data_IF_487791655626
#
_entry.id   IF_487791655626
#
_cell.length_a   1.000
_cell.length_b   1.000
_cell.length_c   1.000
_cell.angle_alpha   90.00
_cell.angle_beta   90.00
_cell.angle_gamma   90.00
#
_symmetry.space_group_name_H-M   'P 1'
#
loop_
_entity.id
_entity.type
_entity.pdbx_description
1 polymer ?
#
# COMPACT_ATOMS: atom_id res chain seq x y z
N UNK A 1 9.65 7.36 24.58
CA UNK A 1 9.47 8.92 24.44
C UNK A 1 8.30 9.34 23.15
N UNK A 2 7.41 9.83 23.17
CA UNK A 2 7.18 10.39 21.91
C UNK A 2 7.51 11.65 21.20
N UNK A 3 7.45 11.34 19.72
CA UNK A 3 7.87 11.64 18.94
C UNK A 3 6.94 12.13 17.66
N UNK A 4 7.24 13.19 17.10
CA UNK A 4 6.15 13.59 16.00
C UNK A 4 6.71 13.65 14.93
N UNK A 5 6.49 13.17 13.51
CA UNK A 5 7.35 13.07 12.37
C UNK A 5 6.14 13.00 11.02
N UNK A 6 6.52 14.38 10.63
CA UNK A 6 5.71 14.42 9.13
C UNK A 6 6.33 13.40 7.89
N UNK A 7 5.37 12.73 7.32
CA UNK A 7 5.95 11.66 6.12
C UNK A 7 5.25 12.10 4.46
N UNK A 8 5.66 11.75 3.77
CA UNK A 8 5.44 12.32 2.34
C UNK A 8 3.90 11.51 2.13
N UNK A 9 2.85 12.32 1.21
CA UNK A 9 1.73 12.54 0.95
C UNK A 9 1.61 10.76 0.11
N UNK A 10 0.75 9.67 0.56
CA UNK A 10 0.47 8.39 -0.31
C UNK A 10 -0.37 7.80 -0.51
N UNK A 11 -0.77 7.80 -1.63
CA UNK A 11 -2.55 7.78 -1.69
C UNK A 11 -2.79 5.38 -1.98
N UNK A 12 -1.49 4.83 -1.71
CA UNK A 12 -1.50 3.64 -1.15
C UNK A 12 -1.38 2.78 0.27
N UNK A 13 -1.65 3.80 1.07
CA UNK A 13 -1.07 3.04 2.69
C UNK A 13 0.14 3.72 3.18
N UNK A 14 1.23 3.67 1.87
CA UNK A 14 2.50 3.84 2.22
C UNK A 14 2.58 2.26 2.49
N UNK A 15 1.83 1.59 1.63
CA UNK A 15 2.58 -0.12 0.75
C UNK A 15 3.73 -0.07 0.19
N UNK A 16 3.46 0.69 -0.61
CA UNK A 16 4.36 1.03 -1.92
C UNK A 16 4.20 2.60 -3.00
N UNK A 17 5.25 2.69 -3.36
CA UNK A 17 4.98 4.33 -3.77
C UNK A 17 3.62 4.95 -5.13
N UNK A 18 3.10 6.06 -4.67
CA UNK A 18 1.96 6.11 -5.54
C UNK A 18 2.51 6.85 -6.57
N UNK A 19 3.72 7.45 -6.92
CA UNK A 19 3.71 8.39 -7.91
C UNK A 19 3.79 9.65 -7.46
N UNK A 20 3.85 10.81 -8.44
CA UNK A 20 4.13 12.54 -7.94
C UNK A 20 2.60 13.19 -7.55
N UNK A 21 1.64 12.40 -7.54
CA UNK A 21 0.27 12.98 -7.44
C UNK A 21 0.20 13.30 -5.85
N UNK A 22 0.11 14.15 -5.38
CA UNK A 22 -0.01 14.98 -3.85
C UNK A 22 1.41 15.31 -3.23
N UNK A 23 2.82 15.17 -3.98
CA UNK A 23 3.66 14.94 -3.55
C UNK A 23 4.18 16.57 -3.78
N UNK A 24 5.16 16.80 -2.65
CA UNK A 24 5.79 18.50 -2.63
C UNK A 24 5.90 19.31 -3.96
N UNK A 25 5.23 20.25 -4.10
CA UNK A 25 5.09 21.52 -5.32
C UNK A 25 6.81 22.22 -5.49
N UNK A 26 7.57 21.65 -4.68
CA UNK A 26 8.64 22.66 -4.55
C UNK A 26 9.67 21.81 -5.30
N UNK A 27 9.99 22.91 -6.94
CA UNK A 27 10.78 22.68 -8.04
C UNK A 27 12.14 22.11 -7.94
N UNK A 28 12.34 21.51 -6.30
CA UNK A 28 13.71 20.85 -6.03
C UNK A 28 13.51 19.83 -4.51
N UNK A 29 12.41 19.38 -4.98
CA UNK A 29 11.80 18.58 -3.80
C UNK A 29 12.56 17.24 -4.47
N UNK A 30 13.13 16.35 -3.68
CA UNK A 30 13.97 15.45 -3.48
C UNK A 30 12.42 14.59 -4.40
N UNK A 31 10.92 14.26 -3.97
CA UNK A 31 10.04 13.49 -4.47
C UNK A 31 9.85 13.75 -5.83
N UNK A 32 9.96 14.88 -6.47
CA UNK A 32 9.27 16.01 -7.83
C UNK A 32 10.57 15.21 -8.48
N UNK A 33 11.90 15.41 -8.00
CA UNK A 33 12.93 15.06 -8.83
C UNK A 33 13.13 13.50 -9.46
N UNK A 34 12.61 12.28 -8.21
CA UNK A 34 12.57 11.41 -8.74
C UNK A 34 12.01 10.21 -8.48
N UNK A 35 10.64 11.23 -8.82
CA UNK A 35 9.17 10.44 -8.49
C UNK A 35 8.82 9.76 -7.42
N UNK A 36 9.63 9.55 -6.17
CA UNK A 36 8.95 8.53 -5.12
C UNK A 36 9.96 9.41 -3.92
N UNK A 37 9.23 8.96 -2.55
CA UNK A 37 10.19 8.61 -1.28
C UNK A 37 10.25 7.74 -0.74
N UNK A 38 11.18 7.65 0.18
CA UNK A 38 11.60 6.29 0.79
C UNK A 38 11.19 5.79 1.57
N UNK A 39 9.86 6.84 2.53
CA UNK A 39 8.93 6.70 2.79
C UNK A 39 8.14 5.57 2.15
N UNK A 40 7.68 5.57 1.77
CA UNK A 40 6.60 5.20 0.91
C UNK A 40 6.19 3.41 1.06
N UNK A 41 7.36 2.61 1.76
CA UNK A 41 7.01 1.28 1.56
C UNK A 41 6.82 1.62 3.44
N UNK A 42 6.86 2.69 4.06
CA UNK A 42 6.62 2.42 5.45
C UNK A 42 5.62 1.56 6.27
N UNK A 43 4.69 1.03 5.88
CA UNK A 43 3.51 0.16 6.04
C UNK A 43 3.51 -0.70 5.25
N UNK A 44 4.44 -0.98 4.66
CA UNK A 44 4.96 -2.63 3.68
C UNK A 44 4.64 -3.85 5.06
N UNK A 45 3.87 -4.32 5.26
CA UNK A 45 3.78 -5.75 6.22
C UNK A 45 4.29 -6.86 5.51
N UNK A 46 4.75 -7.08 3.81
CA UNK A 46 4.69 -8.63 3.19
C UNK A 46 5.99 -8.06 3.15
N UNK A 47 7.14 -7.42 3.79
CA UNK A 47 8.58 -7.87 4.10
C UNK A 47 8.99 -7.34 5.41
N UNK A 48 9.15 -8.63 5.91
CA UNK A 48 9.82 -8.93 7.81
C UNK A 48 10.70 -9.63 7.73
N UNK A 49 11.68 -9.17 8.51
CA UNK A 49 12.79 -10.29 8.80
C UNK A 49 12.68 -9.88 10.16
N UNK A 50 12.65 -11.70 10.79
CA UNK A 50 12.67 -12.31 11.93
C UNK A 50 11.25 -11.17 12.56
N UNK A 51 10.18 -10.91 12.00
CA UNK A 51 9.17 -10.57 12.75
C UNK A 51 9.03 -8.94 12.61
N UNK A 52 10.30 -8.60 11.98
CA UNK A 52 10.25 -6.57 11.92
C UNK A 52 10.10 -5.99 10.93
N UNK A 53 9.53 -4.99 10.60
CA UNK A 53 9.99 -4.21 9.75
C UNK A 53 10.62 -3.31 9.43
N UNK A 54 11.35 -3.57 7.96
CA UNK A 54 12.81 -2.19 8.27
C UNK A 54 12.32 -1.41 6.98
N UNK A 55 12.36 0.07 7.52
CA UNK A 55 11.27 0.99 6.70
C UNK A 55 12.83 2.47 6.81
N UNK A 56 12.34 3.54 6.09
CA UNK A 56 12.79 4.80 6.49
C UNK A 56 11.50 5.79 6.80
N UNK A 57 12.26 6.48 7.54
CA UNK A 57 11.83 7.85 7.74
C UNK A 57 12.92 9.23 7.93
N UNK A 58 12.37 10.32 6.88
CA UNK A 58 13.11 11.15 6.75
C UNK A 58 13.40 12.23 7.61
N UNK A 59 12.24 12.13 8.87
CA UNK A 59 13.06 13.20 10.03
C UNK A 59 13.84 12.29 10.89
N UNK A 60 14.13 11.51 11.28
CA UNK A 60 15.52 10.48 11.06
C UNK A 60 16.80 10.69 10.48
N UNK A 61 16.34 10.63 9.42
CA UNK A 61 17.77 10.80 8.52
C UNK A 61 18.85 11.85 8.56
N UNK A 62 17.64 12.77 8.85
CA UNK A 62 18.43 14.79 8.92
C UNK A 62 19.41 14.40 10.25
N UNK A 63 19.26 13.66 10.98
CA UNK A 63 20.49 13.92 12.41
C UNK A 63 20.24 12.26 12.97
N UNK A 64 20.85 11.55 11.51
CA UNK A 64 21.04 9.72 11.75
C UNK A 64 22.10 9.48 13.15
N UNK A 65 22.77 9.92 13.21
CA UNK A 65 23.85 9.86 14.22
C UNK A 65 23.18 10.06 15.54
N UNK A 66 22.38 11.16 15.71
CA UNK A 66 21.82 11.48 17.27
C UNK A 66 20.59 10.49 17.72
N UNK A 67 20.23 9.65 16.47
CA UNK A 67 19.11 9.18 17.25
C UNK A 67 19.61 7.11 16.86
N UNK A 68 20.66 6.43 16.29
CA UNK A 68 21.30 5.75 16.92
C UNK A 68 21.24 5.07 17.53
N UNK A 69 20.41 3.72 17.67
CA UNK A 69 20.09 3.20 19.06
C UNK A 69 19.34 3.70 20.11
N UNK A 70 18.44 4.59 19.93
CA UNK A 70 17.34 4.76 20.66
C UNK A 70 15.74 4.48 19.94
N UNK A 71 15.05 4.36 21.04
CA UNK A 71 13.49 3.61 20.62
C UNK A 71 12.50 5.01 21.06
N UNK A 72 12.19 5.14 19.95
CA UNK A 72 10.58 6.04 20.16
C UNK A 72 9.06 5.79 19.77
N UNK A 73 8.16 6.27 20.73
CA UNK A 73 6.74 5.96 20.10
C UNK A 73 6.81 7.62 19.05
N UNK A 74 6.49 7.00 17.81
CA UNK A 74 6.48 8.29 16.79
C UNK A 74 5.10 8.31 16.04
N UNK A 75 4.05 9.32 16.43
CA UNK A 75 3.14 10.05 15.77
C UNK A 75 3.51 10.63 14.40
N UNK A 76 2.72 9.93 13.11
CA UNK A 76 3.02 10.50 11.80
C UNK A 76 1.30 11.27 11.30
N UNK A 77 2.23 11.91 10.86
CA UNK A 77 1.00 12.59 9.90
C UNK A 77 1.49 12.75 8.31
N UNK A 78 0.32 13.42 7.86
CA UNK A 78 1.13 14.33 6.13
C UNK A 78 0.16 15.16 5.75
N UNK A 79 0.73 16.16 4.72
CA UNK A 79 -0.02 16.88 4.16
C UNK A 79 -0.99 16.44 3.09
N UNK A 80 -2.24 16.37 2.81
CA UNK A 80 -3.03 15.91 1.51
C UNK A 80 -2.56 16.77 0.39
N UNK A 81 -3.37 16.02 -0.88
CA UNK A 81 -3.47 17.61 -2.08
C UNK A 81 -3.65 18.46 -2.02
N UNK A 82 -4.69 18.98 -0.72
CA UNK A 82 -5.43 20.06 -0.99
C UNK A 82 -4.90 20.94 0.54
N UNK A 83 -3.17 20.93 0.58
CA UNK A 83 -2.92 21.09 2.27
C UNK A 83 -3.24 20.75 3.29
N UNK A 84 -4.22 19.65 3.92
CA UNK A 84 -4.49 19.84 5.16
C UNK A 84 -3.79 18.67 5.48
N UNK A 85 -4.04 18.85 7.23
CA UNK A 85 -2.48 17.70 8.07
C UNK A 85 -3.73 16.61 8.04
N UNK A 86 -3.46 15.04 7.97
CA UNK A 86 -4.04 14.28 8.01
C UNK A 86 -3.14 13.42 9.09
N UNK A 87 -3.88 13.10 10.46
CA UNK A 87 -2.99 12.06 11.19
C UNK A 87 -3.40 11.00 10.86
N UNK A 88 -2.02 9.79 10.74
CA UNK A 88 -1.85 8.66 9.84
C UNK A 88 -2.00 7.62 11.16
N UNK A 89 -0.99 8.38 12.03
CA UNK A 89 -1.47 6.82 13.34
C UNK A 89 -0.35 6.94 14.12
N UNK A 90 0.34 6.19 15.10
CA UNK A 90 1.54 6.07 15.97
C UNK A 90 2.04 4.78 15.67
N UNK A 91 3.34 4.79 15.35
CA UNK A 91 4.44 3.44 15.48
C UNK A 91 4.95 3.40 17.09
N UNK A 92 4.62 2.55 17.58
CA UNK A 92 5.17 2.44 19.02
C UNK A 92 6.48 1.67 18.74
N UNK A 93 7.88 1.91 19.71
CA UNK A 93 8.91 0.70 19.57
C UNK A 93 9.27 1.05 18.66
N UNK A 94 9.70 2.22 17.77
CA UNK A 94 10.70 2.34 16.82
C UNK A 94 11.96 2.32 16.54
N UNK A 95 12.99 1.51 16.59
CA UNK A 95 14.20 1.46 17.13
C UNK A 95 14.60 2.32 15.53
N UNK A 96 15.74 2.89 16.21
CA UNK A 96 16.54 4.19 14.77
C UNK A 96 17.82 2.74 14.83
N UNK A 97 18.08 2.22 13.70
CA UNK A 97 19.07 1.46 13.20
C UNK A 97 19.99 1.83 13.27
N UNK A 98 21.23 1.32 13.52
CA UNK A 98 22.88 1.36 13.00
C UNK A 98 22.86 1.37 11.26
N UNK A 99 24.01 2.18 10.56
CA UNK A 99 24.17 2.10 9.20
C UNK A 99 24.36 0.37 8.45
N UNK A 100 25.12 -0.49 9.95
CA UNK A 100 25.43 -1.74 9.73
C UNK A 100 24.38 -2.85 9.79
N UNK A 101 23.20 -2.14 10.37
CA UNK A 101 21.83 -3.09 10.48
C UNK A 101 20.94 -2.61 9.58
N UNK A 102 21.26 -1.36 8.87
CA UNK A 102 20.88 -0.88 7.60
C UNK A 102 21.21 -1.78 6.32
N UNK A 103 22.54 -1.84 6.43
CA UNK A 103 23.03 -2.37 5.38
C UNK A 103 22.98 -4.05 5.41
N UNK A 104 22.40 -4.69 6.30
CA UNK A 104 22.33 -6.24 6.91
C UNK A 104 20.89 -6.45 6.10
N UNK A 105 20.35 -5.65 6.33
CA UNK A 105 18.64 -5.76 6.79
C UNK A 105 18.69 -5.42 4.87
N UNK A 106 19.01 -4.62 4.29
CA UNK A 106 19.66 -4.80 2.60
C UNK A 106 20.06 -5.49 1.66
N UNK A 107 21.23 -6.28 2.38
CA UNK A 107 21.69 -7.64 1.62
C UNK A 107 20.36 -8.92 2.00
N UNK A 108 20.09 -8.65 3.03
CA UNK A 108 18.81 -10.15 3.38
C UNK A 108 17.40 -9.41 1.79
N UNK A 109 16.88 -8.26 2.05
CA UNK A 109 16.04 -7.83 1.01
C UNK A 109 16.75 -8.38 -0.44
N UNK A 110 18.33 -8.13 -0.65
CA UNK A 110 18.20 -8.23 -1.80
C UNK A 110 18.17 -9.77 -2.28
N UNK A 111 18.73 -10.85 -1.12
CA UNK A 111 18.72 -11.92 -1.13
C UNK A 111 17.33 -12.73 -1.49
N UNK A 112 16.35 -12.30 -0.63
CA UNK A 112 14.74 -12.19 -1.27
C UNK A 112 14.27 -12.01 -2.06
N UNK A 113 14.49 -10.83 -3.36
CA UNK A 113 14.07 -10.16 -4.07
C UNK A 113 13.35 -8.99 -4.12
N UNK A 114 13.67 -8.49 -2.68
CA UNK A 114 12.60 -7.56 -2.36
C UNK A 114 12.93 -6.16 -2.90
N UNK A 115 14.19 -6.62 -3.10
CA UNK A 115 14.56 -4.55 -3.51
C UNK A 115 14.59 -4.78 -5.25
N UNK A 116 14.41 -6.13 -5.77
CA UNK A 116 13.79 -5.77 -7.07
C UNK A 116 12.19 -5.54 -7.23
N UNK A 117 11.74 -6.08 -6.37
CA UNK A 117 9.97 -5.48 -6.22
C UNK A 117 10.00 -4.24 -5.61
N UNK A 118 10.58 -3.50 -5.13
CA UNK A 118 10.76 -2.33 -4.91
C UNK A 118 11.22 -1.45 -6.05
N UNK A 119 12.01 -1.77 -6.46
CA UNK A 119 12.62 -0.68 -7.89
C UNK A 119 11.25 -0.91 -9.02
N UNK A 120 10.49 -2.01 -9.22
CA UNK A 120 9.95 -2.30 -9.96
C UNK A 120 8.54 -1.31 -9.46
N UNK A 121 8.21 -1.58 -8.30
CA UNK A 121 7.27 -0.38 -7.97
C UNK A 121 7.76 1.02 -7.88
N UNK A 122 8.39 1.10 -8.06
CA UNK A 122 9.19 2.62 -8.60
C UNK A 122 8.95 3.13 -9.88
N UNK A 123 9.48 2.12 -10.77
CA UNK A 123 9.21 2.25 -12.32
C UNK A 123 7.84 2.30 -12.91
N UNK A 124 7.10 1.20 -11.72
CA UNK A 124 5.59 1.64 -12.20
C UNK A 124 5.08 2.51 -11.75
N UNK A 125 5.30 3.41 -10.50
CA UNK A 125 4.60 4.63 -10.07
C UNK A 125 5.57 5.94 -11.14
N UNK A 126 5.96 5.53 -12.05
CA UNK A 126 6.59 6.78 -13.02
C UNK A 126 8.28 7.15 -12.03
N UNK A 127 8.50 6.67 -11.53
CA UNK A 127 9.69 6.97 -10.78
C UNK A 127 11.25 6.82 -11.25
N UNK A 128 12.50 7.06 -10.73
CA UNK A 128 13.46 7.08 -11.16
C UNK A 128 14.11 5.72 -9.77
N UNK A 129 14.73 4.59 -10.48
CA UNK A 129 15.60 3.67 -9.67
C UNK A 129 17.03 4.57 -9.37
N UNK A 130 17.76 4.96 -10.11
CA UNK A 130 19.00 5.70 -9.96
C UNK A 130 19.29 5.93 -8.86
N UNK A 131 18.37 6.69 -7.69
CA UNK A 131 18.45 6.78 -6.36
C UNK A 131 18.06 6.38 -5.62
N UNK A 132 17.22 5.13 -5.81
CA UNK A 132 16.96 3.56 -4.55
C UNK A 132 18.58 3.30 -4.33
N UNK A 133 18.59 3.73 -3.05
CA UNK A 133 20.24 3.94 -2.50
C UNK A 133 20.66 2.33 -2.10
N UNK A 134 22.10 2.52 -2.75
CA UNK A 134 23.03 1.00 -2.56
C UNK A 134 23.54 1.40 -1.24
N UNK A 135 23.58 0.19 -0.81
CA UNK A 135 24.41 -0.10 0.50
C UNK A 135 23.80 0.65 1.95
N UNK A 136 22.03 0.33 2.25
CA UNK A 136 21.45 0.56 3.35
C UNK A 136 20.65 1.61 3.59
N UNK A 137 20.83 2.52 2.98
CA UNK A 137 19.78 4.09 2.73
C UNK A 137 18.84 3.88 2.75
N UNK A 138 18.37 2.90 2.27
CA UNK A 138 17.06 2.50 2.44
C UNK A 138 16.16 2.42 3.89
N UNK A 139 17.15 1.90 4.76
CA UNK A 139 16.40 1.78 5.94
C UNK A 139 17.20 2.71 7.15
N UNK A 140 16.45 2.92 8.26
CA UNK A 140 16.93 3.78 8.98
C UNK A 140 16.35 3.66 10.54
N UNK A 141 14.74 2.79 10.14
CA UNK A 141 14.26 2.60 11.58
C UNK A 141 13.73 1.15 11.30
N UNK A 142 13.36 -0.28 12.25
CA UNK A 142 12.50 -1.07 12.13
C UNK A 142 11.88 -1.06 13.41
N UNK A 143 10.17 -2.00 13.17
CA UNK A 143 9.69 -2.08 14.24
C UNK A 143 8.95 -3.35 14.36
N UNK A 144 8.19 -3.53 14.64
CA UNK A 144 6.87 -4.71 14.53
C UNK A 144 5.27 -4.53 14.31
N UNK A 145 4.94 -4.51 13.36
CA UNK A 145 3.57 -4.29 13.30
C UNK A 145 2.47 -4.52 14.32
N UNK A 146 2.68 -5.33 14.88
CA UNK A 146 1.66 -5.38 16.17
C UNK A 146 1.92 -3.76 16.94
N UNK A 147 2.92 -3.51 17.05
CA UNK A 147 3.39 -2.12 17.16
C UNK A 147 2.78 -0.63 16.81
N UNK A 148 1.91 -0.88 15.52
CA UNK A 148 1.54 -0.26 14.57
C UNK A 148 -0.03 -0.07 14.82
N UNK A 149 -0.35 1.26 15.20
CA UNK A 149 -1.61 1.61 15.29
C UNK A 149 -2.13 3.06 13.86
N UNK A 150 -2.66 2.36 12.78
CA UNK A 150 -2.66 3.39 11.56
C UNK A 150 -4.02 3.17 11.53
N UNK A 151 -4.02 4.89 11.34
CA UNK A 151 -5.84 5.30 10.29
C UNK A 151 -5.70 4.41 8.73
N UNK A 152 -6.08 3.82 8.46
CA UNK A 152 -5.82 3.29 7.15
C UNK A 152 -6.69 4.52 5.80
N UNK A 153 -8.17 4.30 6.61
CA UNK A 153 -9.47 4.66 6.32
C UNK A 153 -9.58 6.32 6.68
N UNK A 154 -9.71 6.30 7.95
CA UNK A 154 -10.52 7.90 8.39
C UNK A 154 -9.35 8.73 8.66
N UNK A 155 -8.67 9.35 8.39
CA UNK A 155 -7.60 9.85 9.01
C UNK A 155 -8.49 11.18 9.68
N UNK A 156 -8.03 11.58 10.51
CA UNK A 156 -8.59 12.59 11.37
C UNK A 156 -7.66 13.64 10.79
N UNK A 157 -8.43 15.02 10.77
CA UNK A 157 -7.73 16.08 10.21
C UNK A 157 -7.16 17.03 11.67
N UNK A 158 -6.33 17.32 11.14
CA UNK A 158 -5.27 18.00 12.20
C UNK A 158 -5.82 19.71 12.26
N UNK A 159 -5.78 20.42 13.10
CA UNK A 159 -6.15 21.54 13.48
C UNK A 159 -4.94 22.40 12.86
N UNK A 160 -5.35 23.56 12.74
CA UNK A 160 -4.09 24.52 12.10
C UNK A 160 -3.15 24.91 13.00
N UNK A 161 -3.86 25.12 14.55
CA UNK A 161 -2.93 25.35 15.86
C UNK A 161 -3.01 24.78 16.47
N UNK A 162 -2.59 23.03 15.83
CA UNK A 162 -2.12 22.35 16.59
C UNK A 162 -0.59 22.17 17.26
N UNK A 163 -0.15 22.31 18.10
CA UNK A 163 1.07 22.67 18.48
C UNK A 163 2.46 21.44 18.18
N UNK A 164 1.89 20.21 17.90
CA UNK A 164 2.47 19.38 17.38
C UNK A 164 3.04 19.42 15.69
N UNK A 165 2.50 19.75 15.00
CA UNK A 165 2.73 19.64 13.64
C UNK A 165 2.69 21.34 13.09
N UNK A 166 3.29 22.00 13.85
CA UNK A 166 3.63 23.43 13.30
C UNK A 166 5.18 23.80 13.00
N UNK A 167 5.46 23.89 11.57
CA UNK A 167 6.23 23.43 10.24
C UNK A 167 6.02 22.70 9.43
N UNK A 168 6.58 22.93 8.39
CA UNK A 168 6.28 22.34 7.09
C UNK A 168 7.84 21.35 6.52
N UNK A 169 8.35 21.24 8.17
CA UNK A 169 10.18 20.51 7.56
C UNK A 169 10.02 18.86 8.15
N UNK A 170 10.26 18.06 6.92
CA UNK A 170 10.92 16.81 7.72
C UNK A 170 11.80 16.70 8.75
N UNK A 171 11.30 16.88 10.18
CA UNK A 171 12.00 16.99 11.37
C UNK A 171 11.68 16.38 12.10
N UNK A 172 11.88 15.42 13.15
CA UNK A 172 11.41 14.47 14.22
C UNK A 172 11.36 15.29 15.38
N UNK A 173 10.30 15.48 15.81
CA UNK A 173 9.93 16.32 17.19
C UNK A 173 9.44 15.77 17.98
N UNK A 174 9.75 16.46 19.59
CA UNK A 174 8.79 16.16 20.59
C UNK A 174 7.35 16.23 20.94
N UNK A 175 6.76 15.53 20.93
CA UNK A 175 5.23 15.87 21.44
C UNK A 175 4.83 16.19 22.63
N UNK A 176 4.27 17.57 22.26
CA UNK A 176 3.86 18.57 23.01
C UNK A 176 2.93 18.14 23.80
N UNK A 177 2.04 18.31 23.41
CA UNK A 177 0.76 17.66 23.81
C UNK A 177 0.00 16.68 23.34
N UNK A 178 -1.57 16.97 23.56
CA UNK A 178 -2.51 15.85 23.19
C UNK A 178 -2.91 16.28 21.33
N UNK A 179 -3.03 15.74 20.64
CA UNK A 179 -3.60 16.22 19.28
C UNK A 179 -4.80 17.07 18.95
N UNK A 180 -4.96 18.21 18.21
CA UNK A 180 -6.17 19.11 18.59
C UNK A 180 -6.65 18.55 16.72
N UNK A 181 -7.72 17.71 16.94
CA UNK A 181 -8.56 17.45 15.46
C UNK A 181 -9.44 18.60 15.05
N UNK A 182 -9.65 18.60 14.18
CA UNK A 182 -10.88 19.49 13.55
C UNK A 182 -11.91 18.89 13.88
N UNK A 183 -13.61 19.75 13.98
CA UNK A 183 -14.39 19.19 14.63
C UNK A 183 -15.63 19.54 13.16
N UNK A 184 -16.56 18.79 13.06
CA UNK A 184 -17.72 18.97 11.94
C UNK A 184 -18.58 20.06 12.79
N UNK A 185 -19.81 20.23 12.26
CA UNK A 185 -21.14 21.07 12.68
C UNK A 185 -21.63 20.24 13.84
N UNK A 186 -21.43 19.00 13.85
CA UNK A 186 -22.25 18.39 14.45
C UNK A 186 -20.98 17.76 16.04
N UNK A 187 -19.58 18.38 15.82
CA UNK A 187 -18.95 18.40 17.42
C UNK A 187 -17.84 16.54 16.97
N UNK A 188 -18.06 16.10 15.83
CA UNK A 188 -17.31 15.04 15.61
C UNK A 188 -16.04 15.28 15.29
N UNK A 189 -15.01 14.55 14.89
CA UNK A 189 -13.58 14.55 14.48
C UNK A 189 -13.62 14.20 13.24
N UNK A 190 -13.25 15.53 12.59
CA UNK A 190 -13.54 15.79 10.66
C UNK A 190 -12.37 14.67 10.33
N UNK A 191 -12.88 14.10 9.39
CA UNK A 191 -12.07 13.11 8.63
C UNK A 191 -12.52 12.97 7.27
N UNK A 192 -11.20 13.77 6.53
CA UNK A 192 -12.03 13.83 4.63
C UNK A 192 -12.02 12.44 4.07
N UNK A 193 -13.49 12.21 3.31
CA UNK A 193 -13.67 11.11 3.00
C UNK A 193 -12.86 11.82 1.46
N UNK A 194 -11.94 11.29 1.27
CA UNK A 194 -11.30 12.57 -0.10
C UNK A 194 -11.20 11.22 -1.27
N UNK A 195 -11.97 9.91 -0.94
CA UNK A 195 -11.85 8.98 -1.54
C UNK A 195 -13.55 8.88 -2.34
N UNK A 196 -13.62 9.44 -3.51
CA UNK A 196 -15.12 9.71 -3.86
C UNK A 196 -15.31 8.52 -4.13
N UNK A 197 -14.94 7.41 -3.97
CA UNK A 197 -15.55 5.74 -4.01
C UNK A 197 -15.54 5.08 -2.85
N UNK A 198 -15.26 5.93 -1.96
CA UNK A 198 -16.07 5.27 -0.18
C UNK A 198 -17.12 4.62 -0.13
N UNK A 199 -17.47 3.53 -0.55
CA UNK A 199 -19.22 3.02 0.07
C UNK A 199 -18.74 2.62 1.19
N UNK A 200 -19.08 3.07 2.46
CA UNK A 200 -19.89 2.62 3.47
C UNK A 200 -20.33 1.09 3.42
N UNK A 201 -20.20 0.72 3.16
CA UNK A 201 -20.72 -1.48 3.02
C UNK A 201 -20.89 -1.90 4.51
N UNK A 202 -22.26 -2.36 5.40
CA UNK A 202 -21.91 -2.95 6.58
C UNK A 202 -21.15 -3.74 6.95
N UNK A 203 -20.08 -4.43 6.17
CA UNK A 203 -19.05 -5.27 6.49
C UNK A 203 -17.83 -4.74 6.31
N UNK A 204 -16.75 -3.80 6.32
CA UNK A 204 -15.99 -3.26 5.93
C UNK A 204 -15.80 -2.14 5.11
N UNK A 205 -14.49 -1.64 5.62
CA UNK A 205 -14.12 -0.18 4.22
C UNK A 205 -13.41 -1.25 3.37
N UNK A 206 -13.30 -0.64 2.07
CA UNK A 206 -12.43 -1.03 1.38
C UNK A 206 -11.99 -0.66 0.42
N UNK A 207 -10.71 -0.10 0.72
CA UNK A 207 -10.10 0.95 0.35
C UNK A 207 -9.46 0.46 -1.52
N UNK A 208 -10.40 1.78 -2.07
CA UNK A 208 -10.44 1.01 -3.82
C UNK A 208 -8.93 1.93 -4.50
N UNK A 209 -8.50 1.36 -4.66
CA UNK A 209 -7.24 2.01 -4.85
C UNK A 209 -7.68 2.65 -6.93
N UNK A 210 -7.55 4.04 -6.64
CA UNK A 210 -7.56 4.37 -8.16
C UNK A 210 -7.41 3.73 -9.03
N UNK A 211 -5.66 3.26 -8.74
CA UNK A 211 -5.58 3.04 -10.24
C UNK A 211 -6.12 0.97 -10.30
N UNK A 212 -6.52 0.36 -9.20
CA UNK A 212 -7.06 -0.46 -8.86
C UNK A 212 -8.82 -0.23 -10.00
N UNK A 213 -9.42 0.68 -9.59
CA UNK A 213 -10.46 0.49 -10.34
C UNK A 213 -10.72 1.46 -11.38
N UNK A 214 -9.51 2.10 -12.20
CA UNK A 214 -9.07 2.23 -13.63
C UNK A 214 -8.49 1.07 -14.67
N UNK A 215 -7.71 0.22 -14.01
CA UNK A 215 -7.70 -1.36 -14.11
C UNK A 215 -9.08 -1.80 -14.56
N UNK A 216 -9.83 -2.13 -13.74
CA UNK A 216 -11.52 -2.47 -13.58
C UNK A 216 -11.76 -2.44 -14.97
N UNK A 217 -12.04 -0.76 -15.16
CA UNK A 217 -12.68 -0.43 -15.94
C UNK A 217 -11.86 -0.68 -17.35
N UNK A 218 -11.27 -0.46 -17.77
CA UNK A 218 -10.96 -0.51 -18.53
C UNK A 218 -10.67 -1.91 -19.54
N UNK A 219 -10.11 -3.12 -18.42
CA UNK A 219 -10.81 -4.40 -18.40
C UNK A 219 -12.19 -4.87 -18.80
N UNK A 220 -13.37 -4.32 -18.23
CA UNK A 220 -14.38 -4.38 -18.22
C UNK A 220 -15.28 -3.88 -19.83
N UNK A 221 -14.50 -2.68 -19.74
CA UNK A 221 -14.80 -2.34 -21.11
C UNK A 221 -14.26 -3.15 -22.48
N UNK A 222 -13.14 -3.79 -22.48
CA UNK A 222 -12.47 -4.58 -23.45
C UNK A 222 -13.53 -5.92 -23.73
N UNK A 223 -14.24 -5.82 -22.29
CA UNK A 223 -14.69 -7.63 -22.25
C UNK A 223 -16.23 -7.92 -22.37
N UNK A 224 -16.92 -6.72 -22.09
CA UNK A 224 -18.05 -6.51 -22.42
C UNK A 224 -18.89 -7.12 -23.55
N UNK A 225 -17.98 -7.58 -24.74
CA UNK A 225 -19.29 -8.03 -25.93
C UNK A 225 -18.84 -9.70 -25.93
N UNK A 226 -17.58 -9.90 -24.42
CA UNK A 226 -17.38 -11.38 -24.80
C UNK A 226 -17.98 -11.96 -23.88
N UNK A 227 -18.83 -11.06 -22.99
CA UNK A 227 -19.45 -11.43 -21.89
C UNK A 227 -21.22 -10.97 -21.59
N UNK A 228 -21.94 -11.53 -21.48
CA UNK A 228 -23.49 -11.58 -21.35
C UNK A 228 -24.14 -10.71 -20.05
N UNK A 229 -23.48 -11.15 -18.78
CA UNK A 229 -23.41 -10.66 -17.62
C UNK A 229 -22.17 -10.23 -17.31
N UNK A 230 -21.87 -8.58 -16.85
CA UNK A 230 -20.42 -8.75 -16.01
C UNK A 230 -20.47 -7.94 -15.54
N UNK A 231 -20.48 -8.23 -13.98
CA UNK A 231 -20.59 -7.34 -12.85
C UNK A 231 -19.52 -6.48 -12.46
N UNK A 232 -19.18 -5.65 -11.75
CA UNK A 232 -17.94 -5.49 -10.97
C UNK A 232 -18.24 -5.06 -9.53
N UNK A 233 -17.48 -5.52 -8.85
CA UNK A 233 -17.56 -5.89 -7.07
C UNK A 233 -18.86 -6.10 -6.39
N UNK A 234 -19.36 -7.40 -7.34
CA UNK A 234 -20.52 -7.87 -6.95
C UNK A 234 -20.19 -9.31 -5.73
N UNK A 235 -21.46 -8.99 -4.80
CA UNK A 235 -21.29 -9.90 -3.57
C UNK A 235 -21.41 -11.48 -4.37
N UNK A 236 -20.46 -12.31 -3.89
CA UNK A 236 -20.52 -13.59 -3.56
C UNK A 236 -21.19 -14.45 -2.88
N UNK A 237 -22.34 -14.96 -3.26
CA UNK A 237 -23.59 -15.75 -2.49
C UNK A 237 -22.36 -16.50 -1.82
N UNK A 238 -21.79 -16.12 -0.97
CA UNK A 238 -21.50 -17.19 0.47
C UNK A 238 -22.24 -16.82 1.28
N UNK A 239 -22.52 -15.88 2.22
CA UNK A 239 -23.28 -15.11 3.34
C UNK A 239 -22.24 -14.71 4.07
N UNK A 240 -21.17 -14.22 3.73
CA UNK A 240 -19.90 -13.51 4.28
C UNK A 240 -19.82 -11.69 4.30
N UNK A 241 -20.77 -11.93 2.97
CA UNK A 241 -20.36 -10.01 2.02
C UNK A 241 -19.34 -10.29 1.68
N UNK A 242 -18.55 -11.31 1.36
CA UNK A 242 -16.73 -11.33 0.37
C UNK A 242 -17.78 -10.89 -0.84
N UNK A 243 -16.86 -9.96 -1.39
CA UNK A 243 -17.20 -9.04 -3.23
C UNK A 243 -15.68 -9.72 -3.97
N UNK A 244 -16.02 -10.58 -4.96
CA UNK A 244 -14.83 -10.38 -5.62
C UNK A 244 -14.84 -9.26 -6.61
N UNK A 245 -13.86 -8.41 -7.41
CA UNK A 245 -13.62 -7.45 -7.92
C UNK A 245 -14.45 -7.28 -9.59
N UNK A 246 -14.15 -9.03 -9.92
CA UNK A 246 -15.27 -8.53 -11.19
C UNK A 246 -15.66 -10.10 -11.51
N UNK A 247 -16.66 -10.38 -12.21
CA UNK A 247 -17.55 -11.69 -12.58
C UNK A 247 -17.99 -11.63 -13.51
N UNK A 248 -18.02 -11.85 -14.44
CA UNK A 248 -18.89 -12.55 -16.04
C UNK A 248 -19.37 -13.53 -16.27
N UNK A 249 -20.20 -13.73 -16.93
CA UNK A 249 -20.67 -15.14 -17.57
C UNK A 249 -20.80 -15.03 -19.15
N UNK A 250 -19.47 -16.39 -19.66
CA UNK A 250 -19.19 -15.98 -20.77
C UNK A 250 -20.02 -16.34 -21.67
N UNK A 251 -20.64 -15.59 -22.95
CA UNK A 251 -21.71 -15.30 -23.69
C UNK A 251 -21.55 -16.55 -24.64
N UNK A 252 -20.16 -17.30 -24.77
CA UNK A 252 -20.18 -18.54 -26.03
C UNK A 252 -20.71 -19.76 -24.54
N UNK A 253 -19.94 -19.69 -23.69
CA UNK A 253 -20.00 -20.86 -22.91
C UNK A 253 -21.26 -21.20 -21.56
N UNK A 254 -21.77 -20.06 -21.54
CA UNK A 254 -22.66 -19.80 -20.39
C UNK A 254 -21.99 -20.14 -19.27
N UNK A 255 -20.87 -20.43 -19.13
CA UNK A 255 -19.95 -20.39 -17.80
C UNK A 255 -19.58 -18.88 -17.00
N UNK A 256 -19.64 -19.05 -15.20
CA UNK A 256 -19.24 -18.03 -14.66
C UNK A 256 -17.84 -17.88 -14.93
N UNK A 257 -17.16 -16.62 -14.57
CA UNK A 257 -14.89 -16.12 -14.46
C UNK A 257 -15.32 -15.21 -13.62
N UNK A 258 -14.39 -15.77 -12.52
CA UNK A 258 -14.01 -14.44 -11.59
C UNK A 258 -13.04 -13.53 -11.98
N UNK A 259 -12.73 -12.25 -11.88
CA UNK A 259 -11.55 -11.58 -11.80
C UNK A 259 -11.09 -10.70 -10.98
N UNK A 260 -9.61 -11.20 -10.32
CA UNK A 260 -9.20 -10.43 -8.76
C UNK A 260 -8.03 -9.04 -9.58
N UNK A 261 -8.38 -8.29 -9.35
CA UNK A 261 -7.05 -6.99 -10.15
C UNK A 261 -6.35 -6.57 -9.15
N UNK A 262 -5.18 -6.62 -9.25
CA UNK A 262 -3.93 -6.28 -8.37
C UNK A 262 -3.59 -5.28 -9.21
N UNK A 263 -2.62 -3.91 -8.67
CA UNK A 263 -1.81 -3.13 -8.99
C UNK A 263 -0.38 -3.50 -8.93
N UNK A 264 0.10 -4.34 -8.44
CA UNK A 264 1.71 -5.26 -8.51
C UNK A 264 2.07 -5.51 -9.66
N UNK A 265 3.62 -5.93 -9.51
CA UNK A 265 4.51 -6.60 -10.27
C UNK A 265 3.20 -8.32 -10.88
N UNK A 266 3.50 -9.13 -11.41
CA UNK A 266 3.16 -10.31 -11.75
C UNK A 266 3.28 -11.57 -10.86
N UNK A 267 4.79 -11.30 -10.08
CA UNK A 267 4.60 -11.88 -9.09
C UNK A 267 3.70 -11.84 -7.38
N UNK A 268 4.11 -10.63 -7.06
CA UNK A 268 3.36 -10.22 -6.72
C UNK A 268 1.47 -10.28 -6.25
N UNK A 269 1.41 -9.76 -7.74
CA UNK A 269 -0.06 -9.93 -8.01
C UNK A 269 -0.46 -11.29 -8.05
N UNK A 270 0.39 -12.04 -8.17
CA UNK A 270 -0.15 -13.89 -8.33
C UNK A 270 -0.13 -14.14 -6.79
N UNK A 271 0.78 -13.50 -5.80
CA UNK A 271 1.02 -14.50 -4.87
C UNK A 271 -0.47 -13.83 -3.35
N UNK A 272 -0.57 -12.41 -4.20
CA UNK A 272 -1.27 -12.04 -3.29
C UNK A 272 -2.93 -12.48 -3.37
N UNK A 273 -3.42 -12.30 -4.78
CA UNK A 273 -4.79 -13.02 -5.66
C UNK A 273 -4.93 -14.39 -5.50
N UNK A 274 -3.84 -15.26 -5.58
CA UNK A 274 -4.02 -17.01 -4.94
C UNK A 274 -5.04 -17.28 -3.99
N UNK A 275 -5.00 -17.00 -2.34
CA UNK A 275 -5.91 -16.92 -2.28
C UNK A 275 -6.75 -16.90 -1.87
N UNK A 276 -7.11 -15.44 -2.28
CA UNK A 276 -8.86 -14.55 -2.45
C UNK A 276 -9.29 -15.57 -3.17
N UNK A 277 -9.04 -15.55 -4.60
CA UNK A 277 -9.46 -15.96 -5.70
C UNK A 277 -9.71 -17.40 -5.52
N UNK A 278 -8.99 -18.66 -4.49
CA UNK A 278 -9.23 -19.71 -4.56
C UNK A 278 -10.78 -20.07 -3.85
N UNK A 279 -10.35 -18.85 -2.31
CA UNK A 279 -12.02 -19.00 -1.15
C UNK A 279 -12.87 -18.31 -1.98
N UNK A 280 -12.97 -17.61 -3.24
CA UNK A 280 -14.21 -17.25 -3.27
C UNK A 280 -15.09 -17.90 -4.35
N UNK A 281 -14.14 -18.91 -4.80
CA UNK A 281 -14.30 -19.98 -5.96
C UNK A 281 -15.02 -20.84 -5.23
N UNK A 282 -14.34 -21.80 -4.42
CA UNK A 282 -14.72 -22.86 -3.88
C UNK A 282 -15.04 -23.13 -2.02
N UNK A 283 -14.89 -21.88 -1.65
CA UNK A 283 -15.80 -21.71 -0.15
C UNK A 283 -17.16 -21.57 -0.11
N UNK A 284 -18.17 -22.13 0.95
CA UNK A 284 -17.88 -23.53 1.50
C UNK A 284 -17.73 -24.42 0.45
N UNK A 285 -17.06 -25.08 -0.04
CA UNK A 285 -16.93 -26.56 -1.26
C UNK A 285 -17.88 -26.44 -1.92
N UNK A 286 -18.41 -25.68 -2.54
CA UNK A 286 -19.15 -25.11 -3.89
C UNK A 286 -18.43 -24.54 -4.93
N UNK A 287 -18.23 -25.10 -5.97
CA UNK A 287 -17.58 -24.34 -7.07
C UNK A 287 -18.75 -23.17 -7.78
N UNK A 288 -18.29 -22.46 -7.88
CA UNK A 288 -18.82 -21.09 -7.80
C UNK A 288 -18.76 -20.28 -9.78
N UNK A 289 -17.24 -20.87 -10.20
CA UNK A 289 -16.71 -20.51 -11.06
C UNK A 289 -15.91 -21.09 -11.76
N UNK A 290 -15.96 -21.30 -13.17
CA UNK A 290 -15.21 -22.26 -14.29
C UNK A 290 -13.45 -22.03 -14.38
N UNK A 291 -13.50 -20.26 -14.46
CA UNK A 291 -12.15 -20.02 -14.76
C UNK A 291 -12.39 -18.73 -13.96
N UNK A 292 -10.43 -18.66 -13.31
CA UNK A 292 -10.33 -17.50 -12.54
C UNK A 292 -9.07 -16.81 -13.38
N UNK A 293 -9.17 -15.17 -13.20
CA UNK A 293 -8.05 -14.69 -13.45
C UNK A 293 -7.66 -13.68 -12.31
N UNK A 294 -6.21 -12.93 -12.55
CA UNK A 294 -5.71 -12.70 -11.96
C UNK A 294 -5.31 -11.56 -12.79
N UNK A 295 -5.90 -10.22 -12.82
CA UNK A 295 -5.10 -9.53 -13.67
C UNK A 295 -4.61 -8.22 -12.34
N UNK A 296 -3.12 -7.76 -13.52
CA UNK A 296 -1.76 -7.07 -13.41
C UNK A 296 -1.66 -6.09 -14.25
N UNK A 297 -1.34 -5.01 -14.24
CA UNK A 297 -1.10 -3.43 -15.24
C UNK A 297 0.29 -4.09 -15.94
N UNK A 298 0.84 -4.80 -15.89
CA UNK A 298 2.45 -5.74 -16.50
C UNK A 298 2.39 -6.91 -16.54
N UNK A 299 2.54 -6.80 -18.15
CA UNK A 299 3.28 -8.20 -18.79
C UNK A 299 4.47 -9.34 -17.36
N UNK A 300 3.59 -10.21 -17.34
CA UNK A 300 4.66 -11.10 -16.63
C UNK A 300 6.60 -11.26 -17.48
N UNK A 301 6.81 -11.11 -16.45
CA UNK A 301 8.58 -11.56 -17.24
C UNK A 301 8.95 -13.03 -17.42
N UNK A 302 9.88 -13.13 -17.89
CA UNK A 302 10.36 -15.08 -18.03
C UNK A 302 10.49 -15.77 -16.34
N UNK A 303 10.78 -15.40 -15.81
CA UNK A 303 10.63 -15.56 -14.55
C UNK A 303 9.28 -15.79 -13.87
N UNK A 304 8.40 -14.58 -14.00
CA UNK A 304 6.77 -15.14 -13.99
C UNK A 304 6.40 -16.02 -14.19
N UNK A 305 6.68 -15.93 -16.08
CA UNK A 305 5.88 -16.83 -16.47
C UNK A 305 6.40 -18.38 -16.14
N UNK A 306 7.74 -18.30 -15.79
CA UNK A 306 7.85 -19.96 -14.93
C UNK A 306 7.50 -19.92 -13.72
N UNK A 307 6.89 -19.06 -13.43
CA UNK A 307 6.92 -19.74 -11.61
C UNK A 307 4.77 -19.75 -11.83
N UNK A 308 4.32 -19.10 -12.99
CA UNK A 308 2.94 -19.24 -13.22
C UNK A 308 3.00 -20.75 -13.62
N UNK A 309 3.79 -21.40 -14.72
CA UNK A 309 3.39 -22.43 -15.07
C UNK A 309 3.72 -23.56 -14.19
N UNK A 310 4.66 -23.10 -13.24
CA UNK A 310 4.79 -24.13 -12.01
C UNK A 310 3.47 -24.17 -10.95
N UNK A 311 2.95 -23.22 -11.06
CA UNK A 311 2.01 -23.13 -10.60
C UNK A 311 -0.07 -23.92 -11.01
N UNK A 312 0.65 -24.15 -12.53
CA UNK A 312 -0.49 -24.82 -13.47
C UNK A 312 0.01 -26.19 -13.52
N UNK A 313 1.19 -26.75 -13.54
CA UNK A 313 1.50 -27.97 -13.74
C UNK A 313 1.39 -28.94 -11.92
N UNK A 314 2.62 -27.96 -11.17
CA UNK A 314 2.09 -28.94 -10.04
C UNK A 314 0.99 -28.64 -9.02
N UNK A 315 -0.24 -27.61 -8.96
CA UNK A 315 -0.98 -27.51 -8.14
C UNK A 315 -2.42 -27.56 -9.54
N UNK A 316 -2.07 -27.52 -10.99
CA UNK A 316 -3.50 -27.43 -11.17
C UNK A 316 -3.95 -26.37 -11.11
N UNK A 317 -3.70 -24.95 -10.85
CA UNK A 317 -4.41 -23.99 -10.73
C UNK A 317 -4.25 -23.38 -12.35
N UNK A 318 -4.82 -22.77 -12.49
CA UNK A 318 -4.87 -21.99 -13.94
C UNK A 318 -4.93 -20.84 -14.11
N UNK A 319 -3.32 -20.38 -14.00
CA UNK A 319 -3.15 -19.29 -14.07
C UNK A 319 -2.12 -18.79 -15.22
N UNK A 320 -3.13 -17.81 -15.78
CA UNK A 320 -2.47 -16.79 -17.79
C UNK A 320 -2.40 -15.88 -17.58
#
# INVERSE_FOLDING_TARGET
>A
MEKVARICWNTRDWKRPSGSEGKSRGKGAYENIVGFGHEEWLLDDSKLIDGYHYSFLQPINTKSKKYVGQTFDIHLFTFNPIHMKEYVGCIHNVECISPEQAKQAYKYYQKCGWVKEMKDDVIYAGGSVTDMGADGLMFNIRFKFSDADINYSNRPIIAQEDPNTQGLYYKLMDKKADFIFEKDEEGNVRTLNTDPFLRVTSSGEVIIDPLHKKLQNAVAELLKDQYVHLYLEKEIANGQGQKVDMKGQDAETGEWHYFEFKTYSAKRSIREALGQILEYVHYPAKKRATKMFIIGPEEPDEQDIQYMRTIRENYHIPVF
#
